data_IF_910995321861
#
_entry.id   IF_910995321861
#
_cell.length_a   1.000
_cell.length_b   1.000
_cell.length_c   1.000
_cell.angle_alpha   90.00
_cell.angle_beta   90.00
_cell.angle_gamma   90.00
#
_symmetry.space_group_name_H-M   'P 1'
#
loop_
_entity.id
_entity.type
_entity.pdbx_description
1 polymer ?
#
# COMPACT_ATOMS: atom_id res chain seq x y z
N UNK A 1 -20.26 5.11 13.07
CA UNK A 1 -19.04 4.74 13.18
C UNK A 1 -18.28 4.23 11.80
N UNK A 2 -19.11 3.61 11.36
CA UNK A 2 -18.67 2.94 10.33
C UNK A 2 -18.94 3.99 9.06
N UNK A 3 -19.84 5.08 8.92
CA UNK A 3 -20.14 5.43 6.99
C UNK A 3 -19.09 6.78 7.06
N UNK A 4 -18.11 7.16 8.28
CA UNK A 4 -17.75 8.39 8.35
C UNK A 4 -15.65 7.82 8.23
N UNK A 5 -15.60 6.55 8.32
CA UNK A 5 -14.47 5.90 8.21
C UNK A 5 -14.15 5.39 6.68
N UNK A 6 -15.22 5.29 6.32
CA UNK A 6 -15.48 4.72 4.47
C UNK A 6 -15.62 6.01 4.15
N UNK A 7 -15.83 7.04 4.21
CA UNK A 7 -15.95 8.32 3.56
C UNK A 7 -14.18 8.89 3.71
N UNK A 8 -13.82 8.47 4.66
CA UNK A 8 -12.44 9.09 4.90
C UNK A 8 -11.17 8.14 3.45
N UNK A 9 -11.55 7.14 3.66
CA UNK A 9 -11.09 6.34 2.68
C UNK A 9 -10.92 6.38 1.46
N UNK A 10 -12.24 7.22 0.98
CA UNK A 10 -12.42 7.43 -0.39
C UNK A 10 -12.11 8.61 -0.78
N UNK A 11 -12.01 9.73 0.28
CA UNK A 11 -11.21 11.10 -0.04
C UNK A 11 -9.86 10.79 0.10
N UNK A 12 -9.19 9.64 0.62
CA UNK A 12 -7.62 9.64 1.42
C UNK A 12 -7.11 8.82 -0.25
N UNK A 13 -7.82 8.20 -0.88
CA UNK A 13 -7.91 7.72 -2.12
C UNK A 13 -7.78 8.40 -3.43
N UNK A 14 -8.81 9.57 -3.55
CA UNK A 14 -8.70 10.63 -4.52
C UNK A 14 -7.34 11.60 -4.41
N UNK A 15 -7.59 11.86 -2.98
CA UNK A 15 -5.83 12.35 -2.46
C UNK A 15 -4.37 12.07 -3.02
N UNK A 16 -4.22 10.83 -2.70
CA UNK A 16 -3.12 10.15 -3.19
C UNK A 16 -3.19 9.94 -4.68
N UNK A 17 -4.44 9.73 -5.51
CA UNK A 17 -4.56 9.85 -7.08
C UNK A 17 -4.00 11.26 -7.88
N UNK A 18 -4.69 12.02 -7.19
CA UNK A 18 -4.45 13.30 -7.78
C UNK A 18 -2.82 13.28 -7.65
N UNK A 19 -2.28 13.11 -5.88
CA UNK A 19 -0.70 13.47 -6.52
C UNK A 19 0.32 12.51 -7.50
N UNK A 20 -0.22 11.24 -7.93
CA UNK A 20 0.13 10.04 -8.72
C UNK A 20 -0.30 10.56 -10.17
N UNK A 21 -0.88 11.60 -10.54
CA UNK A 21 -1.08 12.07 -11.12
C UNK A 21 -0.39 13.24 -12.04
N UNK A 22 -0.06 13.94 -11.06
CA UNK A 22 0.82 15.16 -11.17
C UNK A 22 2.88 14.86 -10.97
N UNK A 23 2.58 13.26 -10.06
CA UNK A 23 4.12 12.50 -10.69
C UNK A 23 4.18 11.95 -12.03
N UNK A 24 2.99 11.54 -12.55
CA UNK A 24 2.87 10.66 -13.88
C UNK A 24 3.64 12.03 -15.07
N UNK A 25 2.98 13.60 -14.96
CA UNK A 25 2.59 14.41 -15.61
C UNK A 25 4.56 14.99 -15.77
N UNK A 26 5.12 14.15 -14.97
CA UNK A 26 6.96 14.55 -15.18
C UNK A 26 7.13 14.20 -16.36
N UNK A 27 7.04 14.75 -16.80
CA UNK A 27 7.61 14.39 -18.72
C UNK A 27 9.29 14.26 -18.80
N UNK A 28 9.88 15.24 -18.34
CA UNK A 28 11.53 15.08 -18.86
C UNK A 28 12.34 14.57 -17.83
N UNK A 29 11.42 13.36 -16.84
CA UNK A 29 12.25 12.94 -16.00
C UNK A 29 12.21 11.49 -15.57
N UNK A 30 11.76 10.41 -16.45
CA UNK A 30 11.59 9.16 -16.25
C UNK A 30 11.30 8.43 -15.07
N UNK A 31 13.19 8.78 -14.24
CA UNK A 31 13.45 8.11 -13.39
C UNK A 31 12.59 8.35 -12.44
N UNK A 32 12.33 9.89 -11.71
CA UNK A 32 11.67 10.59 -10.60
C UNK A 32 9.99 10.45 -10.56
N UNK A 33 9.45 9.76 -12.19
CA UNK A 33 8.07 9.78 -12.54
C UNK A 33 7.90 8.44 -11.90
N UNK A 34 8.80 7.71 -12.22
CA UNK A 34 8.52 5.79 -11.59
C UNK A 34 8.76 5.93 -10.45
N UNK A 35 9.48 6.15 -9.77
CA UNK A 35 10.14 6.45 -8.26
C UNK A 35 8.45 7.31 -7.32
N UNK A 36 8.01 7.83 -7.93
CA UNK A 36 6.97 8.83 -7.04
C UNK A 36 5.52 7.99 -7.55
N UNK A 37 5.18 7.79 -9.05
CA UNK A 37 4.12 6.74 -9.46
C UNK A 37 4.32 5.86 -8.47
N UNK A 38 5.56 4.84 -8.35
CA UNK A 38 5.38 3.52 -7.15
C UNK A 38 5.14 3.91 -6.15
N UNK A 39 5.38 4.36 -5.54
CA UNK A 39 5.37 5.08 -4.03
C UNK A 39 4.19 5.44 -3.64
N UNK A 40 3.29 6.50 -4.74
CA UNK A 40 1.65 6.50 -4.56
C UNK A 40 1.08 5.19 -4.57
N UNK A 41 1.59 4.46 -5.83
CA UNK A 41 0.68 3.03 -5.97
C UNK A 41 0.76 2.56 -4.84
N UNK A 42 1.80 1.89 -4.19
CA UNK A 42 1.90 1.42 -3.00
C UNK A 42 1.17 1.91 -1.97
N UNK A 43 0.83 3.26 -1.38
CA UNK A 43 0.24 4.24 -0.38
C UNK A 43 -1.38 4.18 -0.85
N UNK A 44 -1.96 4.14 -2.61
CA UNK A 44 -3.07 3.99 -2.51
C UNK A 44 -3.59 2.56 -2.45
N UNK A 45 -2.72 1.75 -2.44
CA UNK A 45 -3.13 0.26 -2.19
C UNK A 45 -3.23 0.04 -0.77
N UNK A 46 -2.54 0.60 -0.04
CA UNK A 46 -2.46 0.47 1.78
C UNK A 46 -3.92 0.61 2.04
N UNK A 47 -4.52 1.46 1.74
CA UNK A 47 -5.73 2.04 1.78
C UNK A 47 -7.15 0.97 1.70
N UNK A 48 -6.46 -0.13 0.64
CA UNK A 48 -7.78 -0.84 0.56
C UNK A 48 -7.71 -2.02 1.63
N UNK A 49 -8.83 -2.32 1.84
CA UNK A 49 -9.38 -3.45 2.48
C UNK A 49 -8.95 -4.38 2.15
N UNK A 50 -9.16 -4.87 0.69
CA UNK A 50 -9.12 -6.45 0.16
C UNK A 50 -7.42 -6.47 -0.12
N UNK A 51 -6.64 -5.84 -0.19
CA UNK A 51 -5.06 -6.08 -0.69
C UNK A 51 -4.42 -7.02 0.13
N UNK A 52 -4.15 -7.87 -0.43
CA UNK A 52 -3.67 -9.41 -0.27
C UNK A 52 -2.29 -9.43 0.08
N UNK A 53 -1.54 -10.05 1.16
CA UNK A 53 -0.25 -9.62 1.89
C UNK A 53 0.87 -10.18 0.69
N UNK A 54 0.90 -11.38 -0.71
CA UNK A 54 1.82 -11.16 -1.62
C UNK A 54 1.74 -10.07 -2.56
N UNK A 55 0.72 -9.36 -2.92
CA UNK A 55 0.68 -8.46 -3.51
C UNK A 55 1.09 -7.56 -2.98
N UNK A 56 0.86 -6.99 -1.67
CA UNK A 56 2.08 -6.13 -1.64
C UNK A 56 2.98 -5.99 -1.18
N UNK A 57 3.70 -7.11 -1.33
CA UNK A 57 5.70 -7.96 -1.31
C UNK A 57 5.77 -7.58 -2.52
N UNK A 58 4.60 -8.06 -3.69
CA UNK A 58 5.73 -8.28 -4.88
C UNK A 58 5.68 -6.70 -5.29
N UNK A 59 4.44 -5.83 -4.61
CA UNK A 59 4.73 -4.49 -4.71
C UNK A 59 5.76 -3.39 -4.04
N UNK A 60 5.91 -3.97 -2.93
CA UNK A 60 7.01 -3.38 -2.16
C UNK A 60 8.51 -3.89 -3.14
N UNK A 61 8.93 -4.98 -3.50
CA UNK A 61 9.79 -5.91 -4.24
C UNK A 61 10.04 -4.99 -5.91
N UNK A 62 8.87 -4.43 -6.39
CA UNK A 62 9.20 -3.96 -7.36
C UNK A 62 9.28 -2.71 -7.29
N UNK A 63 8.43 -1.64 -6.09
CA UNK A 63 9.29 -0.74 -5.99
C UNK A 63 10.84 -0.15 -5.52
N UNK A 64 11.54 -0.82 -5.09
CA UNK A 64 13.19 -1.22 -4.49
C UNK A 64 13.73 -1.51 -6.21
N UNK A 65 13.19 -2.22 -7.13
CA UNK A 65 13.74 -2.83 -8.40
C UNK A 65 13.56 -1.60 -9.22
N UNK A 66 12.63 -0.68 -9.43
CA UNK A 66 12.29 0.37 -10.16
C UNK A 66 13.16 1.46 -9.32
N UNK A 67 13.18 1.75 -7.92
CA UNK A 67 14.07 2.74 -7.46
C UNK A 67 15.74 2.38 -7.75
N UNK A 68 15.89 1.31 -7.48
CA UNK A 68 17.03 1.25 -8.09
C UNK A 68 17.87 1.35 -9.27
N UNK A 69 17.13 1.10 -10.44
CA UNK A 69 17.10 1.42 -12.30
C UNK A 69 17.04 2.72 -11.70
N UNK A 70 16.39 4.03 -11.02
CA UNK A 70 16.32 5.25 -11.38
C UNK A 70 17.62 5.65 -10.95
N UNK A 71 17.83 5.01 -9.47
CA UNK A 71 18.97 5.62 -8.81
C UNK A 71 20.29 5.35 -9.90
N UNK A 72 20.20 4.19 -10.42
CA UNK A 72 21.58 3.57 -11.38
C UNK A 72 21.67 4.49 -12.34
N UNK A 73 20.83 5.01 -13.12
CA UNK A 73 20.80 5.76 -14.20
C UNK A 73 20.82 7.93 -13.99
N UNK A 74 20.43 8.23 -12.85
CA UNK A 74 20.35 9.41 -12.70
C UNK A 74 20.98 10.07 -11.85
N UNK A 75 21.84 10.84 -13.52
CA UNK A 75 22.42 11.66 -13.33
C UNK A 75 23.26 13.06 -12.17
N UNK A 76 21.77 13.31 -11.74
CA UNK A 76 21.49 13.97 -10.87
C UNK A 76 20.97 14.10 -9.39
N UNK A 77 21.84 12.43 -8.92
CA UNK A 77 21.08 11.60 -7.92
C UNK A 77 21.43 12.25 -6.88
N UNK A 78 22.57 13.22 -6.68
CA UNK A 78 23.18 13.87 -5.30
C UNK A 78 22.52 14.84 -4.88
N UNK A 79 21.37 15.18 -6.28
CA UNK A 79 20.78 16.64 -5.69
C UNK A 79 20.07 16.44 -4.29
N UNK A 80 19.72 17.61 -3.39
CA UNK A 80 19.27 16.97 -2.32
C UNK A 80 17.37 16.54 -2.40
N UNK A 81 16.91 17.29 -3.43
CA UNK A 81 15.54 17.19 -4.15
C UNK A 81 15.72 15.66 -4.61
N UNK A 82 16.15 14.42 -5.04
CA UNK A 82 16.69 13.01 -5.38
C UNK A 82 16.38 12.55 -4.08
N UNK A 83 17.80 12.56 -3.37
CA UNK A 83 17.93 12.30 -2.33
C UNK A 83 16.61 12.15 -1.30
N UNK A 84 15.62 12.92 -1.10
CA UNK A 84 14.33 13.14 -0.16
C UNK A 84 13.82 12.72 -0.92
N UNK A 85 13.12 12.11 -2.43
CA UNK A 85 12.59 11.43 -3.14
C UNK A 85 12.60 9.62 -3.12
N UNK A 86 14.06 9.31 -2.92
CA UNK A 86 14.63 8.42 -2.93
C UNK A 86 14.35 7.73 -1.81
N UNK A 87 14.55 8.78 -0.48
CA UNK A 87 14.55 8.45 0.69
C UNK A 87 13.06 8.33 1.51
N UNK A 88 12.12 9.08 0.65
CA UNK A 88 10.88 9.14 0.57
C UNK A 88 10.04 7.35 0.08
N UNK A 89 10.70 7.39 -1.19
CA UNK A 89 9.91 5.77 -1.56
C UNK A 89 10.75 4.51 -0.38
N UNK A 90 12.27 4.82 0.20
CA UNK A 90 12.67 3.92 0.52
C UNK A 90 12.11 3.69 2.14
N UNK A 91 11.61 4.56 2.06
CA UNK A 91 10.61 5.26 4.06
C UNK A 91 9.14 4.02 3.80
N UNK A 92 8.66 4.70 2.86
CA UNK A 92 7.40 3.51 2.41
C UNK A 92 7.50 2.36 2.58
N UNK A 93 8.48 1.80 1.56
CA UNK A 93 9.38 0.53 1.79
C UNK A 93 9.45 -0.28 2.92
N UNK A 94 9.71 0.31 4.06
CA UNK A 94 10.24 0.06 5.05
C UNK A 94 8.93 0.18 6.09
N UNK A 95 7.93 0.84 5.91
CA UNK A 95 7.03 1.11 6.77
C UNK A 95 5.41 0.52 6.49
N UNK A 96 5.39 0.26 5.08
CA UNK A 96 3.86 -0.32 4.61
C UNK A 96 3.88 -1.50 5.08
N UNK A 97 4.71 -2.78 5.47
CA UNK A 97 4.73 -4.05 6.17
C UNK A 97 4.00 -3.94 7.30
N UNK A 98 4.91 -3.02 8.26
CA UNK A 98 4.30 -2.89 9.20
C UNK A 98 2.90 -2.14 9.77
N UNK A 99 2.29 -1.40 8.62
CA UNK A 99 1.21 -0.59 8.68
C UNK A 99 0.28 -1.83 7.85
N UNK A 100 0.20 -2.88 7.46
CA UNK A 100 -0.47 -3.64 7.06
C UNK A 100 -0.49 -5.07 7.86
N UNK A 101 0.02 -5.16 8.70
CA UNK A 101 0.57 -6.79 9.33
C UNK A 101 -0.54 -6.82 10.52
N UNK A 102 0.00 -5.59 11.46
CA UNK A 102 -1.36 -5.42 12.78
C UNK A 102 -2.80 -5.72 12.60
N UNK A 103 -3.10 -4.62 11.79
CA UNK A 103 -4.43 -4.72 11.16
C UNK A 103 -5.19 -5.59 10.94
N UNK A 104 -4.56 -6.77 9.60
CA UNK A 104 -4.83 -7.29 8.80
C UNK A 104 -4.70 -8.95 9.83
N UNK A 105 -4.13 -9.14 10.72
CA UNK A 105 -3.67 -10.15 11.58
C UNK A 105 -5.09 -10.33 12.50
N UNK A 106 -5.50 -9.70 12.74
CA UNK A 106 -6.47 -9.19 14.02
C UNK A 106 -8.15 -9.49 12.79
N UNK A 107 -8.13 -8.97 11.83
CA UNK A 107 -9.04 -9.04 11.00
C UNK A 107 -9.18 -10.73 10.45
N UNK A 108 -8.37 -11.13 10.11
CA UNK A 108 -7.84 -12.29 9.56
C UNK A 108 -8.67 -13.31 11.10
N UNK A 109 -7.88 -13.03 12.13
CA UNK A 109 -8.17 -13.91 13.51
C UNK A 109 -9.86 -14.01 13.68
N UNK A 110 -9.76 -12.51 13.62
CA UNK A 110 -12.26 -12.19 13.80
C UNK A 110 -12.68 -13.45 12.86
N UNK A 111 -12.43 -13.16 11.16
CA UNK A 111 -13.22 -13.99 10.31
C UNK A 111 -13.00 -15.18 10.76
N UNK A 112 -11.68 -15.85 11.13
CA UNK A 112 -11.85 -17.63 11.41
C UNK A 112 -12.74 -17.47 12.41
N UNK A 113 -12.41 -17.08 13.81
CA UNK A 113 -13.54 -17.19 14.90
C UNK A 113 -14.41 -17.20 14.59
N UNK A 114 -15.46 -15.98 13.71
CA UNK A 114 -16.81 -16.12 13.38
C UNK A 114 -17.35 -17.26 12.35
N UNK A 115 -16.47 -17.88 11.51
CA UNK A 115 -16.56 -18.91 11.16
C UNK A 115 -17.17 -20.30 11.57
N UNK A 116 -15.53 -20.44 12.73
CA UNK A 116 -15.85 -21.47 13.95
C UNK A 116 -17.40 -21.20 14.57
N UNK A 117 -17.27 -20.40 15.34
CA UNK A 117 -18.91 -19.84 15.92
C UNK A 117 -20.19 -20.32 15.17
N UNK A 118 -20.36 -20.09 13.60
CA UNK A 118 -21.36 -20.26 12.92
C UNK A 118 -21.11 -21.57 12.76
N UNK A 119 -19.97 -22.54 12.63
CA UNK A 119 -20.39 -24.05 12.45
C UNK A 119 -20.65 -24.35 13.79
N UNK A 120 -20.04 -23.81 14.77
CA UNK A 120 -20.79 -24.78 16.14
C UNK A 120 -21.89 -24.73 16.41
N UNK A 121 -22.63 -23.10 15.97
CA UNK A 121 -24.16 -23.24 16.46
C UNK A 121 -24.66 -24.02 15.35
N UNK A 122 -24.33 -24.49 14.19
CA UNK A 122 -24.89 -25.04 13.22
C UNK A 122 -25.45 -26.43 13.73
N UNK A 123 -24.08 -27.36 14.18
CA UNK A 123 -24.12 -28.48 14.86
C UNK A 123 -25.02 -28.48 15.81
N UNK A 124 -25.19 -27.33 16.83
CA UNK A 124 -25.62 -27.73 17.86
C UNK A 124 -27.20 -27.46 17.65
N UNK A 125 -28.16 -26.88 16.30
CA UNK A 125 -29.13 -26.88 16.16
C UNK A 125 -29.50 -28.46 15.33
N UNK A 126 -28.75 -29.21 14.54
CA UNK A 126 -29.01 -30.37 14.06
C UNK A 126 -28.74 -31.74 14.87
N UNK A 127 -28.28 -31.30 15.98
CA UNK A 127 -28.31 -32.55 17.35
C UNK A 127 -29.68 -31.87 18.21
N UNK A 128 -30.53 -32.01 17.89
CA UNK A 128 -31.99 -31.67 18.61
C UNK A 128 -32.91 -32.29 17.76
#
# INVERSE_FOLDING_TARGET
ISSHLSDMADLTTEFIDNWRKQASDITDDDGMRTVLSRSFDVLKNLCKEDWDASSLEYQLESMVVERGIAMKYDNKRNAHLRDFFYGLSESIQKTAPNCSLADRKEAQLLKSLKKEYTKARMKLKTSR
#
